data_IF_245696258793
#
_entry.id   IF_245696258793
#
_cell.length_a   1.000
_cell.length_b   1.000
_cell.length_c   1.000
_cell.angle_alpha   90.00
_cell.angle_beta   90.00
_cell.angle_gamma   90.00
#
_symmetry.space_group_name_H-M   'P 1'
#
loop_
_entity.id
_entity.type
_entity.pdbx_description
1 polymer ?
#
# COMPACT_ATOMS: atom_id res chain seq x y z
N UNK A 1 -4.96 7.70 -16.57
CA UNK A 1 -5.73 8.16 -15.47
C UNK A 1 -4.77 8.73 -14.61
N UNK A 2 -5.79 8.37 -13.43
CA UNK A 2 -5.37 8.77 -12.17
C UNK A 2 -4.31 7.57 -11.55
N UNK A 3 -3.07 8.02 -10.89
CA UNK A 3 -2.60 6.95 -10.09
C UNK A 3 -2.89 6.34 -8.97
N UNK A 4 -3.26 5.22 -8.51
CA UNK A 4 -3.47 4.78 -6.85
C UNK A 4 -2.18 4.13 -6.60
N UNK A 5 -2.10 4.31 -5.55
CA UNK A 5 -0.91 3.81 -4.15
C UNK A 5 -2.02 2.84 -3.55
N UNK A 6 -1.28 1.17 -3.68
CA UNK A 6 -2.20 0.46 -2.42
C UNK A 6 -1.54 -0.29 -1.83
N UNK A 7 -1.43 0.18 -0.45
CA UNK A 7 -0.39 -0.52 0.72
C UNK A 7 -1.49 -1.38 1.19
N UNK A 8 -0.82 -2.69 0.68
CA UNK A 8 -1.22 -3.88 0.97
C UNK A 8 -0.73 -4.48 1.94
N UNK A 9 -1.38 -5.42 3.40
CA UNK A 9 -0.33 -6.34 3.85
C UNK A 9 0.30 -7.40 3.24
N UNK A 10 1.72 -7.48 3.30
CA UNK A 10 2.40 -8.44 2.66
C UNK A 10 3.42 -9.90 3.72
N UNK A 11 3.60 -9.08 4.88
CA UNK A 11 4.10 -10.16 6.16
C UNK A 11 3.41 -10.95 6.25
N UNK A 12 4.02 -12.43 6.23
CA UNK A 12 3.44 -13.63 6.10
C UNK A 12 2.43 -13.99 5.58
N UNK A 13 2.30 -13.48 4.05
CA UNK A 13 1.24 -13.84 3.15
C UNK A 13 1.75 -14.45 2.40
N UNK A 14 0.81 -15.40 1.09
CA UNK A 14 1.33 -15.98 0.28
C UNK A 14 0.93 -14.76 -0.79
N UNK A 15 1.37 -14.93 -2.46
CA UNK A 15 1.87 -14.24 -3.61
C UNK A 15 -0.36 -14.58 -3.91
N UNK A 16 -0.88 -15.40 -3.66
CA UNK A 16 -2.16 -15.70 -4.14
C UNK A 16 -2.82 -14.71 -2.77
N UNK A 17 -2.20 -14.38 -1.95
CA UNK A 17 -3.18 -13.77 -0.99
C UNK A 17 -3.14 -12.22 -1.12
N UNK A 18 -2.10 -11.84 -1.43
CA UNK A 18 -1.48 -10.76 -1.82
C UNK A 18 -2.36 -10.11 -3.03
N UNK A 19 -2.21 -10.91 -3.99
CA UNK A 19 -2.90 -10.15 -5.48
C UNK A 19 -4.56 -10.35 -5.15
N UNK A 20 -4.96 -11.16 -4.63
CA UNK A 20 -6.07 -11.02 -4.05
C UNK A 20 -6.29 -10.21 -3.15
N UNK A 21 -6.25 -9.28 -2.38
CA UNK A 21 -5.76 -8.38 -1.61
C UNK A 21 -5.99 -6.93 -2.63
N UNK A 22 -4.82 -6.66 -3.27
CA UNK A 22 -4.56 -5.69 -4.19
C UNK A 22 -5.79 -5.60 -5.07
N UNK A 23 -6.37 -6.93 -5.75
CA UNK A 23 -7.80 -6.71 -6.44
C UNK A 23 -8.21 -5.71 -5.86
N UNK A 24 -8.94 -6.39 -5.14
CA UNK A 24 -10.08 -6.00 -3.62
C UNK A 24 -10.11 -4.56 -3.61
N UNK A 25 -8.71 -4.11 -3.06
CA UNK A 25 -8.57 -2.83 -2.67
C UNK A 25 -8.44 -1.99 -3.82
N UNK A 26 -8.12 -2.73 -5.28
CA UNK A 26 -8.47 -1.50 -6.27
C UNK A 26 -9.81 -1.37 -6.83
N UNK A 27 -10.85 -2.54 -6.63
CA UNK A 27 -11.97 -2.51 -6.65
C UNK A 27 -12.47 -1.46 -6.06
N UNK A 28 -12.14 -1.57 -4.52
CA UNK A 28 -12.80 -0.93 -3.69
C UNK A 28 -12.24 1.25 -3.94
N UNK A 29 -11.08 1.20 -3.89
CA UNK A 29 -10.51 2.77 -4.96
C UNK A 29 -11.09 3.17 -5.64
N UNK A 30 -12.00 2.73 -6.38
CA UNK A 30 -12.50 2.73 -8.13
C UNK A 30 -13.74 3.00 -7.50
N UNK A 31 -14.45 2.15 -6.44
CA UNK A 31 -16.03 2.90 -5.99
C UNK A 31 -15.95 3.78 -5.48
N UNK A 32 -14.38 4.23 -4.09
CA UNK A 32 -14.88 5.44 -3.46
C UNK A 32 -13.94 6.93 -4.29
N UNK A 33 -13.64 6.32 -5.32
CA UNK A 33 -12.89 7.71 -6.09
C UNK A 33 -13.87 8.16 -7.32
N UNK A 34 -14.58 7.01 -7.38
CA UNK A 34 -15.77 7.03 -8.46
C UNK A 34 -15.30 7.56 -10.17
N UNK A 35 -14.06 7.07 -10.03
CA UNK A 35 -13.14 7.28 -11.52
C UNK A 35 -12.45 5.76 -11.64
N UNK A 36 -12.11 5.73 -12.91
CA UNK A 36 -10.65 3.86 -13.07
C UNK A 36 -9.43 4.70 -13.02
N UNK A 37 -8.34 3.79 -11.94
CA UNK A 37 -7.56 3.64 -11.55
C UNK A 37 -6.21 2.93 -11.85
N UNK A 38 -5.04 3.67 -12.44
CA UNK A 38 -4.12 3.01 -12.63
C UNK A 38 -3.35 2.52 -11.78
N UNK A 39 -3.10 1.15 -11.38
CA UNK A 39 -2.57 0.93 -9.69
C UNK A 39 -0.70 0.87 -9.92
N UNK A 40 -0.46 1.78 -9.29
CA UNK A 40 1.23 1.78 -8.94
C UNK A 40 1.96 0.60 -8.41
N UNK A 41 2.94 0.26 -9.92
CA UNK A 41 3.52 -1.12 -9.05
C UNK A 41 4.40 -1.05 -8.32
N UNK A 42 3.83 -1.41 -7.09
CA UNK A 42 4.94 -1.26 -5.67
C UNK A 42 5.91 -2.57 -5.50
N UNK A 43 6.14 -3.74 -6.36
CA UNK A 43 6.93 -4.49 -6.17
C UNK A 43 8.39 -3.82 -6.54
N UNK A 44 9.28 -4.02 -5.24
CA UNK A 44 10.56 -4.13 -5.45
C UNK A 44 11.41 -4.94 -5.63
N UNK A 45 12.20 -4.83 -7.06
CA UNK A 45 13.28 -6.75 -7.10
C UNK A 45 14.30 -6.31 -6.82
N UNK A 46 14.76 -5.34 -6.53
CA UNK A 46 16.20 -4.26 -5.82
C UNK A 46 16.21 -4.93 -4.39
N UNK A 47 17.48 -5.52 -4.07
CA UNK A 47 18.20 -6.09 -2.54
C UNK A 47 18.47 -4.77 -2.16
N UNK A 48 18.35 -4.54 -0.85
CA UNK A 48 18.88 -3.30 -0.43
C UNK A 48 20.03 -4.09 0.21
N UNK A 49 21.43 -2.90 0.73
CA UNK A 49 22.71 -3.19 0.86
C UNK A 49 22.55 -4.31 1.99
N UNK A 50 23.44 -4.88 1.75
CA UNK A 50 24.32 -6.12 2.61
C UNK A 50 23.88 -5.68 4.66
N UNK A 51 24.71 -4.30 4.28
CA UNK A 51 24.96 -3.64 6.24
C UNK A 51 23.70 -2.61 5.89
N UNK A 52 22.33 -2.67 5.44
CA UNK A 52 21.06 -1.88 5.58
C UNK A 52 19.93 -2.56 6.05
N UNK A 53 19.28 -1.54 6.71
CA UNK A 53 18.24 -2.00 7.61
C UNK A 53 17.03 -2.18 6.52
N UNK A 54 16.99 -3.69 6.08
CA UNK A 54 15.98 -4.14 4.86
C UNK A 54 14.97 -3.40 4.98
N UNK A 55 13.89 -3.49 5.97
CA UNK A 55 12.77 -2.94 6.44
C UNK A 55 12.37 -1.68 5.99
N UNK A 56 12.99 -0.93 6.50
CA UNK A 56 13.29 0.87 6.19
C UNK A 56 13.24 1.12 4.74
N UNK A 57 14.68 0.35 4.13
CA UNK A 57 15.05 0.54 2.71
C UNK A 57 13.48 0.45 1.97
N UNK A 58 12.99 -0.66 2.41
CA UNK A 58 12.06 -1.08 1.37
C UNK A 58 10.90 -0.19 1.65
N UNK A 59 10.69 0.17 3.07
CA UNK A 59 9.52 1.39 2.85
C UNK A 59 10.19 2.70 2.21
N UNK A 60 11.26 2.97 2.30
CA UNK A 60 11.99 4.35 1.65
C UNK A 60 11.30 3.80 0.38
N UNK A 61 12.31 3.01 -0.67
CA UNK A 61 11.22 2.96 -1.94
C UNK A 61 10.30 3.21 -2.25
N UNK A 62 9.27 2.11 -1.41
CA UNK A 62 8.21 2.44 -1.30
C UNK A 62 7.45 3.45 -1.18
N UNK A 63 7.72 4.30 0.00
CA UNK A 63 7.33 6.06 -0.25
C UNK A 63 7.81 6.41 -1.27
N UNK A 64 8.93 6.31 -1.81
CA UNK A 64 9.48 6.91 -3.48
C UNK A 64 8.44 6.65 -4.24
N UNK A 65 7.74 5.74 -4.64
CA UNK A 65 6.72 5.55 -5.51
C UNK A 65 5.48 5.95 -5.57
N UNK A 66 5.03 6.27 -3.80
CA UNK A 66 4.10 7.04 -3.67
C UNK A 66 4.27 8.75 -4.02
N UNK A 67 5.25 9.36 -4.58
CA UNK A 67 5.15 10.39 -4.86
C UNK A 67 4.60 10.62 -5.80
N UNK A 68 4.28 9.33 -6.87
CA UNK A 68 3.56 9.73 -8.26
C UNK A 68 2.25 9.16 -7.94
N UNK A 69 1.62 9.51 -6.71
CA UNK A 69 0.05 8.83 -6.21
C UNK A 69 -0.83 9.98 -6.72
N UNK A 70 -2.06 9.81 -7.34
CA UNK A 70 -3.24 10.54 -6.98
C UNK A 70 -3.97 10.53 -5.87
N UNK A 71 -4.15 9.02 -5.75
CA UNK A 71 -5.03 8.29 -4.81
C UNK A 71 -4.16 7.27 -4.17
N UNK A 72 -4.03 7.26 -2.44
CA UNK A 72 -3.78 5.95 -2.04
C UNK A 72 -4.97 5.58 -1.05
N UNK A 73 -4.81 3.84 -1.07
CA UNK A 73 -5.74 3.11 -0.25
C UNK A 73 -4.89 2.28 0.50
N UNK A 74 -5.41 2.13 1.84
CA UNK A 74 -4.56 1.29 3.14
C UNK A 74 -5.53 0.55 3.77
N UNK A 75 -4.70 -0.49 4.27
CA UNK A 75 -5.06 -1.33 5.75
C UNK A 75 -4.83 -0.35 7.22
N UNK A 76 -6.10 -0.13 8.41
CA UNK A 76 -5.92 0.40 9.30
C UNK A 76 -5.81 -1.24 9.93
N UNK A 77 -5.08 -1.58 10.44
CA UNK A 77 -4.36 -2.66 11.88
C UNK A 77 -4.22 -2.22 13.39
N UNK A 78 -5.07 -2.52 14.13
CA UNK A 78 -4.99 -1.71 15.31
C UNK A 78 -3.75 -2.58 15.94
N UNK A 79 -3.37 -3.46 15.94
CA UNK A 79 -2.42 -3.88 16.02
C UNK A 79 -1.06 -4.30 16.01
N UNK A 80 -0.93 -3.46 14.60
CA UNK A 80 -0.02 -2.48 13.74
C UNK A 80 1.44 -3.69 13.18
N UNK A 81 0.91 -5.04 13.22
CA UNK A 81 1.63 -6.31 12.51
C UNK A 81 2.12 -5.67 11.43
N UNK A 82 1.51 -4.84 10.37
CA UNK A 82 1.74 -3.73 9.22
C UNK A 82 2.20 -2.57 9.60
N UNK A 83 3.32 -2.37 10.17
CA UNK A 83 4.24 -0.89 10.44
C UNK A 83 4.40 -0.16 9.33
N UNK A 84 4.79 -1.30 7.96
CA UNK A 84 4.77 -0.61 6.73
C UNK A 84 3.87 0.13 6.24
N UNK A 85 2.48 -0.50 6.59
CA UNK A 85 1.13 0.57 5.93
C UNK A 85 1.05 1.40 6.94
N UNK A 86 1.13 1.29 8.40
CA UNK A 86 0.87 2.20 9.05
C UNK A 86 1.24 3.38 8.85
N UNK A 87 2.64 3.59 8.46
CA UNK A 87 3.42 4.33 7.88
C UNK A 87 3.16 5.06 6.74
N UNK A 88 2.93 3.81 5.95
CA UNK A 88 2.32 4.55 4.19
C UNK A 88 0.99 5.49 4.30
N UNK A 89 0.53 4.55 5.12
CA UNK A 89 -1.18 5.55 5.92
C UNK A 89 -1.00 6.74 6.32
N UNK A 90 0.11 7.05 7.12
CA UNK A 90 0.81 8.53 7.97
C UNK A 90 1.30 9.19 6.69
N UNK A 91 1.95 8.85 6.13
CA UNK A 91 2.08 9.48 4.88
C UNK A 91 1.36 9.88 3.47
N UNK A 92 0.69 9.19 3.73
CA UNK A 92 -0.42 9.97 2.66
C UNK A 92 -1.63 10.98 3.25
N UNK A 93 -1.88 10.90 4.17
CA UNK A 93 -2.15 11.59 5.13
C UNK A 93 -1.25 13.06 5.52
N UNK A 94 -0.31 12.74 6.05
CA UNK A 94 0.63 14.29 5.89
C UNK A 94 0.77 15.00 5.25
N UNK A 95 1.24 14.50 3.95
CA UNK A 95 0.90 15.26 2.54
C UNK A 95 -0.41 15.23 1.32
N UNK A 96 -1.18 15.15 2.01
CA UNK A 96 -2.59 15.13 1.77
C UNK A 96 -2.77 14.54 0.37
N UNK A 97 -2.67 13.14 0.43
CA UNK A 97 -2.35 12.59 -0.66
C UNK A 97 -4.22 11.65 -0.37
N UNK A 98 -4.98 12.13 -1.22
CA UNK A 98 -6.61 11.74 -1.11
C UNK A 98 -6.67 9.82 -0.48
N UNK A 99 -7.16 9.51 0.51
CA UNK A 99 -6.78 8.50 1.23
C UNK A 99 -8.06 7.61 1.67
N UNK A 100 -8.30 6.51 1.20
CA UNK A 100 -9.13 5.63 1.79
C UNK A 100 -8.33 4.67 2.85
N UNK A 101 -9.08 3.89 3.66
CA UNK A 101 -8.68 3.35 4.98
C UNK A 101 -9.00 1.95 5.17
N UNK A 102 -9.31 0.50 4.79
CA UNK A 102 -9.82 -0.53 5.50
C UNK A 102 -9.55 -1.06 6.42
N UNK A 103 -10.06 -1.23 7.37
CA UNK A 103 -9.94 -2.20 8.64
C UNK A 103 -9.38 -3.56 8.24
N UNK A 104 -7.93 -3.89 8.82
CA UNK A 104 -7.18 -4.92 7.85
C UNK A 104 -8.49 -6.73 7.94
N UNK A 105 -9.64 -6.23 9.08
CA UNK A 105 -10.37 -7.39 9.02
C UNK A 105 -11.54 -7.92 8.13
N UNK A 106 -11.35 -6.85 7.07
CA UNK A 106 -12.08 -6.86 5.87
C UNK A 106 -11.39 -6.97 4.39
N UNK A 107 -10.46 -7.09 4.18
CA UNK A 107 -9.32 -7.55 3.17
C UNK A 107 -9.53 -8.96 3.54
N UNK A 108 -8.87 -9.84 2.10
CA UNK A 108 -8.94 -10.90 1.53
C UNK A 108 -7.83 -11.46 2.58
N UNK A 109 -7.97 -12.69 3.27
CA UNK A 109 -7.30 -13.38 4.35
C UNK A 109 -5.67 -13.85 3.52
#
# INVERSE_FOLDING_TARGET
>A
MKKLFISAPMKGRTEAQIRATMEQMHHIAEAVFGEELEVIQTYISDDPPADANQAVWYLGESIKKMADADYFIGIYDEEKAFRGCAIENLVARSYNIPSYVINFGFVAP
#
